data_IF_141312045332
#
_entry.id   IF_141312045332
#
_cell.length_a   1.000
_cell.length_b   1.000
_cell.length_c   1.000
_cell.angle_alpha   90.00
_cell.angle_beta   90.00
_cell.angle_gamma   90.00
#
_symmetry.space_group_name_H-M   'P 1'
#
loop_
_entity.id
_entity.type
_entity.pdbx_description
1 polymer ?
#
# COMPACT_ATOMS: atom_id res chain seq x y z
N UNK A 1 3.68 -39.68 -18.82
CA UNK A 1 4.06 -38.95 -17.02
C UNK A 1 4.55 -37.43 -17.39
N UNK A 2 3.75 -36.97 -16.75
CA UNK A 2 3.67 -34.80 -16.78
C UNK A 2 4.80 -34.69 -16.23
N UNK A 3 5.59 -34.11 -16.54
CA UNK A 3 6.95 -33.35 -16.10
C UNK A 3 6.17 -32.49 -14.98
N UNK A 4 6.65 -32.41 -14.02
CA UNK A 4 5.90 -31.81 -13.00
C UNK A 4 6.93 -30.54 -13.24
N UNK A 5 6.21 -29.22 -13.16
CA UNK A 5 6.25 -27.82 -13.16
C UNK A 5 6.70 -27.35 -12.70
N UNK A 6 7.57 -26.84 -12.03
CA UNK A 6 8.86 -25.97 -10.98
C UNK A 6 8.33 -24.64 -10.84
N UNK A 7 8.34 -23.79 -9.83
CA UNK A 7 7.91 -22.56 -9.84
C UNK A 7 8.83 -21.95 -10.04
N UNK A 8 7.99 -20.99 -11.07
CA UNK A 8 9.25 -20.21 -11.95
C UNK A 8 10.02 -19.05 -10.29
N UNK A 9 10.70 -18.39 -11.16
CA UNK A 9 11.28 -16.97 -10.54
C UNK A 9 9.81 -15.87 -10.30
N UNK A 10 9.39 -15.73 -10.84
CA UNK A 10 8.19 -14.95 -11.22
C UNK A 10 7.04 -15.31 -9.78
N UNK A 11 6.79 -16.73 -9.76
CA UNK A 11 5.89 -17.26 -9.20
C UNK A 11 6.26 -17.52 -7.57
N UNK A 12 7.27 -17.85 -7.51
CA UNK A 12 8.14 -17.68 -6.62
C UNK A 12 8.15 -16.12 -5.66
N UNK A 13 8.41 -15.29 -6.32
CA UNK A 13 8.05 -13.43 -6.19
C UNK A 13 7.28 -13.77 -5.26
N UNK A 14 5.97 -13.67 -6.57
CA UNK A 14 4.82 -12.91 -5.91
C UNK A 14 4.24 -14.45 -4.95
N UNK A 15 4.53 -15.22 -4.72
CA UNK A 15 4.15 -16.13 -3.37
C UNK A 15 4.79 -15.66 -2.08
N UNK A 16 6.16 -15.52 -2.25
CA UNK A 16 7.01 -15.17 -1.35
C UNK A 16 6.43 -13.83 -0.64
N UNK A 17 6.50 -12.73 -1.23
CA UNK A 17 5.82 -11.49 -0.74
C UNK A 17 4.20 -11.25 -0.77
N UNK A 18 3.51 -12.27 -1.19
CA UNK A 18 2.13 -12.37 -0.65
C UNK A 18 2.13 -13.13 0.60
N UNK A 19 3.17 -14.07 1.09
CA UNK A 19 3.14 -14.73 2.35
C UNK A 19 3.18 -13.53 3.24
N UNK A 20 4.25 -13.16 2.93
CA UNK A 20 4.81 -12.16 4.46
C UNK A 20 3.80 -11.34 4.65
N UNK A 21 2.93 -10.46 3.47
CA UNK A 21 2.10 -9.51 3.59
C UNK A 21 1.03 -10.38 4.18
N UNK A 22 0.41 -11.52 4.03
CA UNK A 22 -0.97 -12.12 4.81
C UNK A 22 -0.61 -12.51 6.36
N UNK A 23 0.88 -12.53 6.19
CA UNK A 23 1.11 -13.28 7.69
C UNK A 23 1.23 -11.71 8.30
N UNK A 24 1.55 -10.81 7.86
CA UNK A 24 1.79 -9.26 8.73
C UNK A 24 0.08 -8.94 8.90
N UNK A 25 -0.96 -8.85 7.79
CA UNK A 25 -2.07 -8.78 8.55
C UNK A 25 -3.20 -9.37 9.01
N UNK A 26 -2.71 -10.52 8.89
CA UNK A 26 -3.34 -11.86 10.25
C UNK A 26 -2.94 -11.18 11.70
N UNK A 27 -2.01 -10.67 11.93
CA UNK A 27 -1.11 -10.56 13.03
C UNK A 27 -2.01 -9.02 13.53
N UNK A 28 -1.93 -8.70 12.81
CA UNK A 28 -2.50 -7.24 12.66
C UNK A 28 -3.94 -6.68 13.04
N UNK A 29 -4.77 -7.73 12.18
CA UNK A 29 -5.95 -7.78 12.30
C UNK A 29 -6.78 -8.73 13.22
N UNK A 30 -6.03 -9.48 14.85
CA UNK A 30 -5.84 -10.48 15.83
C UNK A 30 -6.43 -9.04 16.59
N UNK A 31 -5.24 -8.17 16.31
CA UNK A 31 -5.58 -6.87 17.73
C UNK A 31 -6.90 -5.86 17.19
N UNK A 32 -7.00 -5.59 16.00
CA UNK A 32 -7.93 -4.58 15.08
C UNK A 32 -9.25 -5.69 15.77
N UNK A 33 -9.72 -6.78 15.94
CA UNK A 33 -10.85 -7.44 15.80
C UNK A 33 -10.98 -7.61 17.70
N UNK A 34 -10.03 -7.16 18.32
CA UNK A 34 -9.83 -7.79 20.01
C UNK A 34 -10.52 -5.92 20.36
N UNK A 35 -10.30 -5.01 19.30
CA UNK A 35 -10.36 -3.69 20.04
C UNK A 35 -11.63 -3.19 19.20
N UNK A 36 -11.91 -3.60 18.47
CA UNK A 36 -13.21 -2.95 17.21
C UNK A 36 -14.53 -3.02 17.62
N UNK A 37 -14.98 -1.98 17.86
CA UNK A 37 -16.53 -1.49 18.76
C UNK A 37 -17.67 -1.58 17.41
N UNK A 38 -17.37 -1.15 16.40
CA UNK A 38 -18.14 -0.65 15.16
C UNK A 38 -18.53 -2.05 14.57
N UNK A 39 -19.91 -2.32 15.16
CA UNK A 39 -20.96 -3.71 14.73
C UNK A 39 -20.85 -3.63 13.02
N UNK A 40 -21.07 -2.19 12.63
CA UNK A 40 -20.80 -2.87 11.08
C UNK A 40 -19.56 -2.92 10.16
N UNK A 41 -18.36 -2.47 11.22
CA UNK A 41 -17.16 -2.09 10.69
C UNK A 41 -16.42 -3.78 10.67
N UNK A 42 -17.04 -4.57 12.02
CA UNK A 42 -16.31 -5.56 12.29
C UNK A 42 -16.69 -6.67 11.39
N UNK A 43 -17.58 -7.49 10.59
CA UNK A 43 -18.02 -7.76 9.22
C UNK A 43 -16.64 -8.09 8.30
N UNK A 44 -16.53 -6.69 8.24
CA UNK A 44 -15.25 -6.08 7.05
C UNK A 44 -13.71 -6.46 7.31
N UNK A 45 -13.95 -6.45 8.95
CA UNK A 45 -12.78 -6.96 9.71
C UNK A 45 -12.01 -8.48 9.41
N UNK A 46 -13.33 -9.11 9.73
CA UNK A 46 -13.53 -10.60 9.92
C UNK A 46 -13.37 -10.97 8.91
N UNK A 47 -13.91 -10.84 7.39
CA UNK A 47 -13.61 -11.30 5.97
C UNK A 47 -12.33 -11.01 6.00
N UNK A 48 -11.28 -10.10 5.69
CA UNK A 48 -10.34 -9.33 5.60
C UNK A 48 -9.43 -10.61 6.66
N UNK A 49 -9.89 -10.67 7.63
CA UNK A 49 -8.65 -11.47 8.20
C UNK A 49 -8.51 -12.86 8.24
N UNK A 50 -10.39 -13.72 7.70
CA UNK A 50 -9.99 -14.93 7.22
C UNK A 50 -9.23 -15.16 5.68
N UNK A 51 -9.20 -13.85 4.99
CA UNK A 51 -8.67 -14.18 3.70
C UNK A 51 -7.29 -14.39 3.67
N UNK A 52 -6.84 -13.45 4.56
CA UNK A 52 -5.54 -13.68 5.22
C UNK A 52 -5.10 -15.08 5.75
N UNK A 53 -5.80 -15.82 6.68
CA UNK A 53 -5.64 -17.24 7.62
C UNK A 53 -5.56 -18.27 6.39
N UNK A 54 -6.84 -17.84 5.43
CA UNK A 54 -7.06 -18.65 4.48
C UNK A 54 -5.95 -19.03 3.13
N UNK A 55 -5.48 -17.50 2.74
CA UNK A 55 -4.03 -17.56 2.29
C UNK A 55 -2.66 -18.51 2.55
N UNK A 56 -2.94 -17.48 3.72
CA UNK A 56 -1.60 -18.51 4.40
C UNK A 56 -1.47 -19.89 4.83
N UNK A 57 -2.95 -20.66 4.73
CA UNK A 57 -3.38 -22.11 4.98
C UNK A 57 -2.74 -22.79 3.20
N UNK A 58 -2.99 -21.96 2.27
CA UNK A 58 -3.24 -22.29 0.66
C UNK A 58 -1.37 -21.71 0.43
N UNK A 59 -0.79 -21.11 0.97
CA UNK A 59 0.63 -20.93 0.67
C UNK A 59 1.96 -22.06 0.91
N UNK A 60 1.04 -22.34 2.22
CA UNK A 60 2.15 -23.27 3.35
C UNK A 60 1.53 -25.28 2.13
N UNK A 61 0.25 -25.20 1.83
CA UNK A 61 0.82 -26.11 1.24
C UNK A 61 1.18 -26.16 0.07
N UNK A 62 1.12 -24.73 -0.51
CA UNK A 62 2.34 -25.13 -2.11
C UNK A 62 3.62 -25.15 -1.53
N UNK A 63 4.00 -24.24 -0.90
CA UNK A 63 5.95 -24.56 -0.35
C UNK A 63 5.83 -25.67 0.26
N UNK A 64 5.17 -26.72 0.55
CA UNK A 64 5.24 -28.10 1.35
C UNK A 64 5.26 -28.95 0.04
N UNK A 65 4.53 -28.91 -0.55
CA UNK A 65 4.48 -29.44 -2.22
C UNK A 65 5.34 -29.26 -2.84
N UNK A 66 6.31 -28.44 -3.03
CA UNK A 66 7.22 -28.14 -3.65
C UNK A 66 8.40 -28.62 -2.90
N UNK A 67 8.52 -28.65 -1.21
CA UNK A 67 9.39 -28.70 -0.66
C UNK A 67 10.32 -27.49 -0.45
N UNK A 68 9.71 -26.03 -0.55
CA UNK A 68 10.05 -25.13 -0.36
C UNK A 68 10.03 -24.10 1.12
N UNK A 69 11.07 -23.64 1.52
CA UNK A 69 11.38 -23.28 2.96
C UNK A 69 10.33 -22.06 3.02
N UNK A 70 9.28 -21.98 3.76
CA UNK A 70 8.36 -20.84 3.93
C UNK A 70 8.60 -19.32 4.09
N UNK A 71 8.89 -18.43 3.66
CA UNK A 71 9.19 -17.69 5.06
C UNK A 71 8.92 -17.05 6.23
N UNK A 72 9.37 -16.75 7.13
CA UNK A 72 9.26 -17.08 8.71
C UNK A 72 7.62 -16.24 8.85
N UNK A 73 7.47 -14.97 8.58
CA UNK A 73 6.92 -13.61 8.47
C UNK A 73 6.68 -13.09 9.71
N UNK A 74 5.47 -13.04 9.95
CA UNK A 74 4.87 -12.31 11.49
C UNK A 74 4.11 -13.77 12.17
N UNK A 75 4.57 -13.46 13.43
CA UNK A 75 3.81 -14.35 14.40
C UNK A 75 3.21 -13.78 15.93
N UNK A 76 2.94 -14.47 16.50
CA UNK A 76 2.45 -13.65 17.52
C UNK A 76 2.73 -12.76 19.01
N UNK A 77 4.25 -12.95 18.51
CA UNK A 77 5.52 -12.47 18.98
C UNK A 77 5.08 -10.97 18.86
N UNK A 78 5.22 -10.65 17.38
CA UNK A 78 5.07 -9.39 16.84
C UNK A 78 3.51 -8.08 16.93
N UNK A 79 2.76 -8.53 17.94
CA UNK A 79 1.41 -8.31 18.55
C UNK A 79 1.43 -7.95 19.87
N UNK A 80 0.63 -6.97 20.36
CA UNK A 80 0.08 -6.95 21.82
C UNK A 80 -1.56 -6.49 21.79
N UNK A 81 -2.21 -7.55 22.16
CA UNK A 81 -4.00 -7.37 22.40
C UNK A 81 -3.95 -6.48 23.15
N UNK A 82 -3.04 -6.71 24.33
CA UNK A 82 -3.85 -5.62 25.59
C UNK A 82 -3.04 -3.96 25.54
N UNK A 83 -2.51 -4.11 24.29
CA UNK A 83 -1.82 -2.42 23.90
C UNK A 83 -3.73 -1.49 23.63
N UNK A 84 -3.86 -0.30 24.46
CA UNK A 84 -5.09 0.57 24.27
C UNK A 84 -4.57 0.76 22.63
N UNK A 85 -5.89 1.52 21.84
CA UNK A 85 -6.56 1.66 21.17
C UNK A 85 -5.50 3.22 20.47
N UNK A 86 -4.95 2.30 19.18
CA UNK A 86 -3.89 3.36 18.64
C UNK A 86 -4.65 4.51 17.61
N UNK A 87 -5.95 3.47 17.03
CA UNK A 87 -6.87 4.43 16.10
C UNK A 87 -7.87 4.13 16.20
N UNK A 88 -8.92 5.04 15.50
CA UNK A 88 -10.04 4.82 15.84
C UNK A 88 -10.56 4.24 14.84
N UNK A 89 -12.48 3.23 14.97
CA UNK A 89 -12.41 2.16 13.54
C UNK A 89 -12.56 3.07 12.44
N UNK A 90 -13.17 3.71 12.52
CA UNK A 90 -13.13 4.36 10.93
C UNK A 90 -11.59 4.89 10.34
N UNK A 91 -10.66 4.79 10.90
CA UNK A 91 -9.11 4.67 10.54
C UNK A 91 -9.15 3.26 9.91
N UNK A 92 -9.50 1.87 11.10
CA UNK A 92 -9.22 0.60 10.40
C UNK A 92 -9.99 0.83 9.11
N UNK A 93 -11.53 1.36 8.98
CA UNK A 93 -12.07 0.78 7.59
C UNK A 93 -11.62 1.44 5.99
N UNK A 94 -10.77 2.83 6.78
CA UNK A 94 -10.66 3.50 5.22
C UNK A 94 -8.91 2.89 4.95
N UNK A 95 -8.76 2.15 6.24
CA UNK A 95 -7.21 1.62 6.09
C UNK A 95 -7.22 0.42 5.25
N UNK A 96 -8.28 -0.51 5.51
CA UNK A 96 -8.55 -1.63 5.19
C UNK A 96 -9.08 -1.88 3.55
N UNK A 97 -10.35 -0.87 2.98
CA UNK A 97 -10.26 -0.31 1.94
C UNK A 97 -8.83 -0.22 1.09
N UNK A 98 -7.83 0.86 1.28
CA UNK A 98 -6.93 1.20 1.06
C UNK A 98 -6.06 0.00 0.53
N UNK A 99 -5.87 -0.97 1.68
CA UNK A 99 -5.35 -2.19 1.71
C UNK A 99 -6.16 -3.33 1.07
N UNK A 100 -7.00 -3.27 0.23
CA UNK A 100 -7.32 -4.02 -0.71
C UNK A 100 -7.08 -3.49 -2.12
N UNK A 101 -7.42 -2.11 -2.32
CA UNK A 101 -6.62 -1.90 -3.41
C UNK A 101 -5.09 -2.19 -3.56
N UNK A 102 -4.48 -2.25 -2.63
CA UNK A 102 -3.54 -2.79 -2.87
C UNK A 102 -3.57 -4.19 -3.48
N UNK A 103 -4.17 -5.00 -2.63
CA UNK A 103 -4.00 -6.23 -3.11
C UNK A 103 -4.57 -6.61 -4.32
N UNK A 104 -5.49 -5.70 -5.26
CA UNK A 104 -6.35 -6.03 -6.62
C UNK A 104 -5.07 -5.66 -7.28
N UNK A 105 -4.15 -4.75 -7.11
CA UNK A 105 -2.63 -4.80 -7.74
C UNK A 105 -1.54 -5.80 -7.70
N UNK A 106 -1.43 -6.16 -6.82
CA UNK A 106 -0.60 -7.23 -6.21
C UNK A 106 -0.88 -8.76 -6.88
N UNK A 107 -2.30 -9.05 -6.52
CA UNK A 107 -3.27 -10.55 -6.99
C UNK A 107 -3.35 -10.76 -8.05
N UNK A 108 -3.31 -9.16 -9.21
CA UNK A 108 -3.47 -9.20 -10.51
C UNK A 108 -2.00 -9.47 -11.14
N UNK A 109 -1.16 -8.90 -10.65
CA UNK A 109 0.01 -9.01 -10.79
C UNK A 109 0.97 -10.85 -10.62
N UNK A 110 0.50 -10.86 -9.74
CA UNK A 110 0.40 -12.59 -9.41
C UNK A 110 0.06 -13.83 -10.41
N UNK A 111 -1.55 -13.33 -10.44
CA UNK A 111 -2.14 -13.86 -11.56
C UNK A 111 -1.63 -13.89 -12.71
N UNK A 112 -1.10 -12.63 -13.26
CA UNK A 112 -0.64 -12.16 -14.74
C UNK A 112 0.67 -12.83 -14.89
N UNK A 113 1.29 -12.75 -14.11
CA UNK A 113 2.76 -13.42 -14.21
C UNK A 113 2.74 -15.19 -13.37
N UNK A 114 2.28 -16.11 -13.54
CA UNK A 114 1.84 -17.10 -13.01
C UNK A 114 1.75 -17.79 -14.51
N UNK A 115 2.18 -19.13 -14.81
CA UNK A 115 2.24 -20.18 -15.86
C UNK A 115 1.36 -20.82 -15.26
N UNK A 116 1.81 -21.75 -13.78
CA UNK A 116 1.17 -22.88 -13.43
C UNK A 116 -0.26 -22.45 -13.13
N UNK A 117 -1.17 -23.71 -13.42
CA UNK A 117 -2.49 -23.72 -13.09
C UNK A 117 -3.15 -22.90 -11.58
N UNK A 118 -2.39 -24.32 -10.84
CA UNK A 118 -2.71 -23.89 -9.36
C UNK A 118 -2.74 -22.81 -8.60
N UNK A 119 -1.34 -22.42 -9.07
CA UNK A 119 -0.60 -20.74 -8.85
C UNK A 119 -1.94 -19.54 -9.22
N UNK A 120 -2.28 -19.56 -10.62
CA UNK A 120 -2.98 -18.61 -11.21
C UNK A 120 -4.80 -19.02 -10.32
N UNK A 121 -4.84 -20.33 -10.28
CA UNK A 121 -6.08 -20.21 -9.29
C UNK A 121 -6.38 -19.65 -7.84
N UNK A 122 -4.82 -20.34 -7.31
CA UNK A 122 -4.56 -19.29 -5.83
C UNK A 122 -4.90 -17.38 -6.06
N UNK A 123 -3.75 -16.59 -7.19
CA UNK A 123 -4.17 -15.24 -7.07
C UNK A 123 -5.74 -14.94 -7.60
N UNK A 124 -6.41 -16.09 -8.22
CA UNK A 124 -7.72 -15.30 -8.82
C UNK A 124 -8.87 -15.61 -7.90
N UNK A 125 -8.53 -16.57 -7.07
CA UNK A 125 -9.60 -16.74 -5.82
C UNK A 125 -9.01 -15.60 -4.84
N UNK A 126 -7.75 -15.53 -4.71
CA UNK A 126 -7.55 -13.83 -3.73
C UNK A 126 -7.93 -12.69 -4.32
N UNK A 127 -7.94 -12.43 -5.67
CA UNK A 127 -7.85 -11.50 -6.08
C UNK A 127 -9.67 -11.23 -5.97
N UNK A 128 -10.52 -12.24 -6.05
CA UNK A 128 -12.12 -12.01 -5.95
C UNK A 128 -12.59 -11.76 -4.74
N UNK A 129 -11.70 -12.28 -3.69
CA UNK A 129 -12.50 -12.07 -1.98
C UNK A 129 -11.94 -10.74 -2.06
N UNK A 130 -10.42 -10.09 -2.37
CA UNK A 130 -10.33 -9.05 -2.11
C UNK A 130 -11.38 -7.96 -2.99
N UNK A 131 -11.66 -8.10 -4.32
CA UNK A 131 -12.46 -7.22 -4.91
C UNK A 131 -14.10 -6.86 -4.29
N UNK A 132 -14.16 -8.51 -3.71
CA UNK A 132 -15.54 -8.11 -2.45
C UNK A 132 -15.42 -7.60 -1.49
N UNK A 133 -14.70 -7.72 -0.58
CA UNK A 133 -14.04 -6.57 0.55
C UNK A 133 -13.70 -5.17 0.36
N UNK A 134 -13.31 -4.76 -0.91
CA UNK A 134 -12.87 -3.30 -1.53
C UNK A 134 -14.37 -3.11 -1.87
N UNK A 135 -15.41 -3.40 -2.20
CA UNK A 135 -16.26 -3.13 -2.61
C UNK A 135 -17.25 -2.87 -1.33
N UNK A 136 -17.51 -3.91 -0.08
CA UNK A 136 -18.11 -3.88 0.74
C UNK A 136 -17.79 -2.58 1.91
N UNK A 137 -16.11 -2.52 1.85
CA UNK A 137 -15.51 -1.37 2.75
C UNK A 137 -16.05 0.17 1.82
N UNK A 138 -16.12 0.07 0.30
CA UNK A 138 -16.76 1.38 -0.11
C UNK A 138 -17.74 1.27 0.18
N UNK A 139 -19.01 0.77 -0.25
CA UNK A 139 -20.38 0.69 0.52
C UNK A 139 -20.42 1.47 1.76
N UNK A 140 -19.92 1.24 2.55
CA UNK A 140 -19.93 1.13 3.88
C UNK A 140 -19.35 2.70 4.67
N UNK A 141 -18.18 2.90 3.72
CA UNK A 141 -17.63 4.19 4.05
C UNK A 141 -18.56 5.36 3.49
N UNK A 142 -19.47 5.16 2.45
CA UNK A 142 -20.20 5.95 1.55
C UNK A 142 -21.26 6.26 2.37
N UNK A 143 -21.92 5.24 3.42
CA UNK A 143 -23.21 4.75 3.94
C UNK A 143 -23.05 6.01 5.67
N UNK A 144 -21.49 5.70 5.66
CA UNK A 144 -20.99 6.40 7.09
C UNK A 144 -20.26 7.93 6.77
N UNK A 145 -20.76 8.23 5.55
CA UNK A 145 -19.98 9.61 5.19
C UNK A 145 -18.87 9.79 5.31
N UNK A 146 -17.88 9.02 5.29
CA UNK A 146 -16.34 9.14 5.38
C UNK A 146 -15.66 9.15 4.12
N UNK A 147 -16.37 8.65 2.97
CA UNK A 147 -15.95 8.08 1.71
C UNK A 147 -15.27 9.51 1.08
N UNK A 148 -14.54 10.27 0.62
CA UNK A 148 -14.38 11.34 -0.01
C UNK A 148 -14.21 11.48 -1.62
N UNK A 149 -15.42 11.75 -1.94
CA UNK A 149 -15.41 11.65 -3.83
C UNK A 149 -14.51 12.22 -4.59
N UNK A 150 -14.14 11.96 -5.62
CA UNK A 150 -13.35 12.99 -6.48
C UNK A 150 -14.14 14.06 -6.85
N UNK A 151 -13.48 15.20 -7.40
CA UNK A 151 -14.47 16.03 -7.57
C UNK A 151 -14.85 16.17 -8.90
N UNK A 152 -16.17 16.58 -8.83
CA UNK A 152 -17.16 16.40 -10.19
C UNK A 152 -16.36 17.57 -11.64
N UNK A 153 -16.55 17.37 -12.47
CA UNK A 153 -15.94 18.13 -13.83
C UNK A 153 -17.24 18.10 -15.26
N UNK A 154 -16.76 18.99 -15.69
CA UNK A 154 -18.85 19.13 -17.07
C UNK A 154 -18.30 17.96 -17.22
N UNK A 155 -19.47 17.39 -17.81
CA UNK A 155 -19.22 16.24 -18.98
C UNK A 155 -19.25 17.01 -20.38
N UNK A 156 -18.16 17.05 -20.95
CA UNK A 156 -17.89 17.31 -22.44
C UNK A 156 -19.08 16.88 -23.36
N UNK A 157 -19.64 17.84 -23.96
CA UNK A 157 -20.35 17.61 -25.27
C UNK A 157 -19.98 16.67 -26.45
N UNK A 158 -18.88 17.66 -26.64
CA UNK A 158 -18.19 17.05 -27.92
C UNK A 158 -16.81 16.55 -28.02
N UNK A 159 -16.21 15.57 -28.34
CA UNK A 159 -15.02 15.27 -28.35
C UNK A 159 -14.18 16.45 -29.17
N UNK A 160 -13.37 16.99 -28.69
CA UNK A 160 -11.86 17.54 -29.26
C UNK A 160 -10.32 16.91 -29.46
N UNK A 161 -10.06 17.45 -30.65
CA UNK A 161 -8.57 17.14 -30.80
C UNK A 161 -7.60 18.08 -30.39
N UNK A 162 -6.53 17.56 -29.74
CA UNK A 162 -5.67 18.44 -29.23
C UNK A 162 -4.72 18.56 -30.59
N UNK A 163 -4.95 19.85 -31.54
CA UNK A 163 -4.14 20.52 -32.44
C UNK A 163 -2.57 21.24 -31.85
N UNK A 164 -2.40 21.34 -31.14
CA UNK A 164 -1.18 22.26 -30.66
C UNK A 164 -0.19 21.59 -29.36
N UNK A 165 1.20 21.86 -29.44
CA UNK A 165 1.91 21.33 -28.58
C UNK A 165 1.63 21.72 -27.08
N UNK A 166 1.25 23.28 -27.04
CA UNK A 166 0.94 24.13 -25.89
C UNK A 166 -0.19 23.21 -24.76
N UNK A 167 -0.35 22.61 -25.13
CA UNK A 167 -1.25 21.62 -24.46
C UNK A 167 -0.82 20.58 -23.59
N UNK A 168 0.47 20.42 -23.55
CA UNK A 168 1.54 20.30 -22.63
C UNK A 168 2.17 21.14 -22.19
N UNK A 169 2.26 22.44 -22.49
CA UNK A 169 3.03 23.83 -21.42
C UNK A 169 2.68 23.44 -20.37
N UNK A 170 3.46 23.75 -19.06
CA UNK A 170 3.46 23.97 -17.73
C UNK A 170 4.29 24.60 -16.94
N UNK A 171 5.26 25.31 -17.73
CA UNK A 171 6.69 26.37 -16.56
C UNK A 171 6.42 27.68 -17.80
N UNK A 172 5.91 27.43 -19.05
CA UNK A 172 6.06 29.26 -19.38
C UNK A 172 4.47 29.63 -20.03
N UNK A 173 4.03 30.76 -19.49
CA UNK A 173 3.14 30.99 -20.70
C UNK A 173 1.61 30.67 -19.67
N UNK A 174 0.64 30.66 -20.35
CA UNK A 174 -0.93 30.10 -19.93
C UNK A 174 -0.99 28.91 -19.70
N UNK A 175 -1.12 28.17 -18.50
CA UNK A 175 -1.17 26.79 -18.19
C UNK A 175 -3.04 26.33 -18.78
N UNK A 176 -2.87 25.36 -19.72
CA UNK A 176 -4.43 25.12 -19.42
C UNK A 176 -4.92 24.46 -17.99
N UNK A 177 -6.49 24.17 -18.04
CA UNK A 177 -6.69 23.43 -16.76
C UNK A 177 -6.56 21.99 -16.79
N UNK A 178 -6.53 21.51 -15.37
CA UNK A 178 -6.17 20.08 -15.52
C UNK A 178 -7.58 19.14 -16.37
N UNK A 179 -6.53 18.19 -16.30
CA UNK A 179 -7.88 16.78 -17.07
C UNK A 179 -8.53 16.37 -15.76
N UNK A 180 -9.24 15.18 -16.44
CA UNK A 180 -9.86 14.21 -15.58
C UNK A 180 -8.92 13.18 -14.89
N UNK A 181 -7.74 12.53 -16.08
CA UNK A 181 -6.68 11.99 -15.67
C UNK A 181 -6.10 12.92 -14.43
N UNK A 182 -5.71 13.76 -14.73
CA UNK A 182 -4.36 14.49 -13.94
C UNK A 182 -4.69 15.03 -12.54
N UNK A 183 -6.47 14.88 -12.78
CA UNK A 183 -7.27 15.25 -11.16
C UNK A 183 -7.32 14.47 -10.33
N UNK A 184 -7.65 13.19 -11.16
CA UNK A 184 -7.49 11.53 -10.53
C UNK A 184 -6.56 11.27 -9.65
N UNK A 185 -5.07 11.69 -10.78
CA UNK A 185 -3.95 11.00 -10.32
C UNK A 185 -3.56 11.96 -9.13
N UNK A 186 -3.89 13.50 -9.31
CA UNK A 186 -3.48 14.37 -7.96
C UNK A 186 -4.13 13.39 -6.26
N UNK A 187 -5.67 13.51 -7.15
CA UNK A 187 -6.78 12.96 -5.86
C UNK A 187 -6.53 12.30 -4.69
N UNK A 188 -6.34 10.74 -5.67
CA UNK A 188 -5.53 9.70 -5.10
C UNK A 188 -4.46 9.44 -4.56
N UNK A 189 -3.53 10.27 -5.06
CA UNK A 189 -1.98 10.80 -4.11
C UNK A 189 -2.37 11.48 -2.79
N UNK A 190 -2.83 12.46 -2.79
CA UNK A 190 -3.66 13.37 -1.81
C UNK A 190 -3.88 12.62 -0.87
N UNK A 191 -4.82 11.63 -1.52
CA UNK A 191 -6.23 10.06 -0.02
C UNK A 191 -5.19 9.32 0.00
N UNK A 192 -3.99 8.73 -0.40
CA UNK A 192 -2.98 8.19 0.30
C UNK A 192 -2.18 8.32 1.02
N UNK A 193 -1.26 9.80 0.60
CA UNK A 193 -0.53 10.43 1.41
C UNK A 193 -1.45 10.94 2.91
N UNK A 194 -2.37 11.33 2.79
CA UNK A 194 -3.00 11.50 4.42
C UNK A 194 -3.37 10.68 5.06
N UNK A 195 -3.85 9.14 4.82
CA UNK A 195 -3.67 7.72 5.28
C UNK A 195 -2.48 7.35 6.01
N UNK A 196 -1.54 8.04 5.19
CA UNK A 196 -0.03 7.44 5.31
C UNK A 196 0.81 8.32 6.37
N UNK A 197 0.84 9.05 6.22
CA UNK A 197 1.07 10.77 6.98
C UNK A 197 0.28 9.97 8.48
N UNK A 198 -1.14 9.81 8.65
CA UNK A 198 -1.71 9.53 9.96
C UNK A 198 -1.51 8.11 10.60
N UNK A 199 -1.15 7.39 9.92
CA UNK A 199 -0.45 5.91 9.95
C UNK A 199 0.94 6.35 10.54
N UNK A 200 1.63 6.65 9.88
CA UNK A 200 3.22 7.17 10.58
C UNK A 200 3.10 7.99 12.04
N UNK A 201 2.69 9.27 12.15
CA UNK A 201 2.51 9.42 13.27
C UNK A 201 1.90 8.83 14.16
N UNK A 202 1.10 8.06 14.27
CA UNK A 202 0.08 6.95 15.44
C UNK A 202 1.69 6.24 15.51
N UNK A 203 2.63 5.30 14.58
CA UNK A 203 3.44 4.82 14.84
C UNK A 203 4.68 5.21 15.27
N UNK A 204 5.15 6.62 15.06
CA UNK A 204 6.23 7.84 15.86
C UNK A 204 5.86 7.73 17.07
N UNK A 205 4.56 7.39 17.35
CA UNK A 205 3.63 8.16 18.71
C UNK A 205 4.47 6.85 19.74
N UNK A 206 4.12 5.77 19.46
CA UNK A 206 4.04 4.53 20.32
C UNK A 206 5.64 3.32 19.62
N UNK A 207 6.29 3.24 18.40
CA UNK A 207 7.52 2.59 18.17
C UNK A 207 8.49 2.63 19.26
N UNK A 208 9.17 1.96 20.12
CA UNK A 208 9.98 1.52 20.53
C UNK A 208 11.11 1.83 20.74
N UNK A 209 12.41 1.51 19.48
CA UNK A 209 13.35 2.28 18.75
C UNK A 209 13.35 3.68 18.30
N UNK A 210 14.03 4.56 18.80
CA UNK A 210 14.45 5.59 18.82
C UNK A 210 14.53 6.08 17.45
N UNK A 211 15.57 5.07 16.81
CA UNK A 211 15.59 5.45 14.98
C UNK A 211 14.64 5.24 14.18
N UNK A 212 13.23 3.81 14.71
CA UNK A 212 11.96 3.78 14.14
C UNK A 212 11.21 4.89 14.32
N UNK A 213 11.05 5.42 15.41
CA UNK A 213 10.24 6.71 15.93
C UNK A 213 10.75 7.77 14.95
N UNK A 214 11.78 8.25 14.68
CA UNK A 214 12.65 9.25 13.79
C UNK A 214 12.18 8.81 12.40
N UNK A 215 12.16 7.71 11.90
CA UNK A 215 11.98 7.57 10.72
C UNK A 215 10.42 7.49 10.69
N UNK A 216 9.76 6.87 11.19
CA UNK A 216 7.81 6.73 10.92
C UNK A 216 7.73 8.45 10.77
N UNK A 217 8.48 9.16 11.76
CA UNK A 217 8.48 11.19 11.94
C UNK A 217 8.68 11.81 10.94
N UNK A 218 9.85 11.06 10.24
CA UNK A 218 9.78 11.87 9.00
C UNK A 218 9.24 11.30 7.35
N UNK A 219 9.14 10.06 7.93
CA UNK A 219 7.83 9.28 7.12
C UNK A 219 6.65 10.34 6.68
N UNK A 220 5.91 10.72 7.91
CA UNK A 220 5.15 11.16 8.22
C UNK A 220 5.33 13.16 7.41
N UNK A 221 6.23 13.48 7.40
CA UNK A 221 6.85 15.07 7.49
C UNK A 221 6.30 14.99 5.82
N UNK A 222 7.31 13.98 5.05
CA UNK A 222 7.39 13.91 3.47
C UNK A 222 5.84 13.60 2.97
N UNK A 223 4.97 12.63 3.93
CA UNK A 223 3.04 12.32 3.07
C UNK A 223 3.15 13.83 3.25
N UNK A 224 2.95 14.56 4.61
CA UNK A 224 2.41 16.14 4.42
C UNK A 224 2.76 17.09 3.62
N UNK A 225 4.00 16.84 3.48
CA UNK A 225 4.91 17.68 2.10
C UNK A 225 4.35 17.67 0.74
N UNK A 226 3.85 16.42 0.18
CA UNK A 226 3.29 15.68 -0.88
C UNK A 226 2.32 16.45 -1.03
N UNK A 227 1.17 16.15 0.50
CA UNK A 227 -0.66 16.46 0.46
C UNK A 227 -0.33 18.10 -0.21
N UNK A 228 0.61 19.07 0.33
CA UNK A 228 0.73 19.94 0.17
C UNK A 228 0.85 20.41 -1.09
N UNK A 229 1.90 19.63 -1.52
CA UNK A 229 2.18 19.78 -3.03
C UNK A 229 1.14 19.54 -3.68
N UNK A 230 0.23 18.38 -3.89
CA UNK A 230 -0.61 18.40 -4.75
C UNK A 230 -1.48 19.02 -4.63
N UNK A 231 -2.08 19.20 -3.33
CA UNK A 231 -3.27 20.21 -3.07
C UNK A 231 -3.06 21.68 -3.59
N UNK A 232 -1.64 21.62 -3.20
CA UNK A 232 -1.96 23.72 -3.95
C UNK A 232 -1.54 23.44 -5.32
N UNK A 233 -1.47 22.52 -5.82
CA UNK A 233 -2.30 22.19 -7.82
C UNK A 233 -3.43 22.16 -7.92
N UNK A 234 -4.37 21.67 -7.00
CA UNK A 234 -5.59 21.50 -7.66
C UNK A 234 -6.23 22.91 -6.87
N UNK A 235 -6.23 23.58 -5.80
CA UNK A 235 -6.31 25.03 -5.81
C UNK A 235 -6.33 25.61 -6.21
N UNK A 236 -5.36 25.59 -7.22
CA UNK A 236 -4.62 26.75 -8.08
C UNK A 236 -6.06 26.64 -8.92
N UNK A 237 -6.78 26.04 -9.41
CA UNK A 237 -7.91 25.71 -10.27
C UNK A 237 -9.21 25.34 -9.55
N UNK A 238 -8.80 26.04 -8.44
CA UNK A 238 -10.65 25.82 -7.28
C UNK A 238 -11.19 24.73 -7.24
N UNK A 239 -10.17 23.33 -7.65
CA UNK A 239 -11.02 21.99 -7.18
C UNK A 239 -10.45 21.53 -5.85
N UNK A 240 -11.48 21.49 -4.79
CA UNK A 240 -11.47 20.73 -3.68
C UNK A 240 -10.12 19.83 -3.62
N UNK A 241 -9.43 19.82 -2.82
CA UNK A 241 -8.54 18.56 -2.19
C UNK A 241 -9.30 17.61 -0.80
N UNK A 242 -9.18 16.53 -0.78
CA UNK A 242 -8.90 15.63 0.41
C UNK A 242 -8.37 16.02 1.73
N UNK A 243 -9.03 15.77 2.43
CA UNK A 243 -8.85 16.15 4.40
C UNK A 243 -7.63 15.04 4.83
N UNK A 244 -6.71 15.73 5.77
CA UNK A 244 -6.03 14.89 6.62
C UNK A 244 -6.94 14.06 7.73
N UNK A 245 -6.19 12.58 8.05
CA UNK A 245 -6.76 11.70 9.13
C UNK A 245 -6.13 11.84 10.41
N UNK A 246 -5.39 12.76 10.65
CA UNK A 246 -4.56 12.90 11.76
C UNK A 246 -5.39 12.55 13.19
N UNK A 247 -6.45 13.40 13.03
CA UNK A 247 -7.55 13.60 13.56
C UNK A 247 -8.15 12.36 14.45
N UNK A 248 -7.50 11.19 13.66
CA UNK A 248 -8.13 9.57 14.02
C UNK A 248 -7.06 8.77 14.69
N UNK A 249 -6.16 9.48 15.27
CA UNK A 249 -4.80 8.75 16.42
C UNK A 249 -5.24 9.25 17.33
N UNK A 250 -5.49 7.87 18.25
CA UNK A 250 -5.54 7.98 20.03
C UNK A 250 -4.17 8.36 20.72
N UNK A 251 -4.33 8.76 21.85
CA UNK A 251 -3.21 9.50 22.91
C UNK A 251 -2.59 8.22 23.30
N UNK A 252 -2.30 7.56 23.14
CA UNK A 252 -1.21 6.47 23.76
C UNK A 252 0.30 5.88 23.37
N UNK A 253 1.20 5.76 24.17
CA UNK A 253 2.19 5.24 24.14
C UNK A 253 2.99 3.76 23.89
N UNK A 254 1.81 2.88 23.93
CA UNK A 254 2.19 1.77 24.02
C UNK A 254 2.04 1.08 22.66
N UNK A 255 2.74 0.53 22.23
CA UNK A 255 2.46 -0.22 20.69
C UNK A 255 1.91 -1.78 20.63
N UNK A 256 0.48 -1.87 19.59
CA UNK A 256 0.13 -2.95 19.83
C UNK A 256 0.92 -3.88 18.73
N UNK A 257 1.94 -3.36 17.86
CA UNK A 257 3.29 -3.98 17.10
C UNK A 257 4.41 -3.81 17.38
N UNK A 258 5.15 -5.33 16.62
CA UNK A 258 6.65 -5.01 17.24
C UNK A 258 7.08 -3.62 16.26
N UNK A 259 8.41 -3.42 16.40
CA UNK A 259 8.88 -2.18 15.49
C UNK A 259 9.18 -3.16 14.20
N UNK A 260 9.30 -4.22 14.46
CA UNK A 260 9.04 -5.36 12.99
C UNK A 260 8.30 -5.38 11.97
N UNK A 261 7.13 -5.32 12.60
CA UNK A 261 6.03 -4.96 11.83
C UNK A 261 5.34 -3.79 11.37
N UNK A 262 6.22 -2.69 12.58
CA UNK A 262 5.63 -1.24 12.11
C UNK A 262 6.55 -0.99 10.88
N UNK A 263 7.80 -1.12 10.59
CA UNK A 263 8.39 -0.87 9.66
C UNK A 263 8.24 -1.69 8.20
N UNK A 264 7.76 -3.04 8.27
CA UNK A 264 7.22 -3.89 7.48
C UNK A 264 6.24 -2.82 6.63
N UNK A 265 5.29 -2.42 7.51
CA UNK A 265 3.79 -1.89 6.94
C UNK A 265 4.66 -1.12 5.81
N UNK A 266 5.11 0.15 6.83
CA UNK A 266 5.85 2.12 6.29
C UNK A 266 6.81 1.36 4.62
N UNK A 267 7.52 0.34 4.89
CA UNK A 267 7.79 0.15 3.92
C UNK A 267 7.23 -0.48 2.78
N UNK A 268 6.29 -1.60 2.71
CA UNK A 268 5.16 -1.71 1.56
C UNK A 268 4.00 -0.46 1.37
N UNK A 269 3.61 0.04 1.87
CA UNK A 269 3.28 1.79 1.50
C UNK A 269 3.93 2.23 1.17
N UNK A 270 5.26 2.87 1.42
CA UNK A 270 6.20 3.37 0.22
C UNK A 270 7.06 2.67 -0.56
N UNK A 271 7.18 1.70 -0.62
CA UNK A 271 6.67 0.86 -2.18
C UNK A 271 5.58 1.03 -3.28
N UNK A 272 4.96 0.51 -2.77
CA UNK A 272 3.24 0.96 -3.55
C UNK A 272 2.83 2.39 -3.57
N UNK A 273 3.38 3.14 -3.04
CA UNK A 273 3.36 4.88 -3.20
C UNK A 273 4.43 5.35 -4.23
N UNK A 274 5.21 4.98 -4.21
CA UNK A 274 6.50 4.80 -5.36
C UNK A 274 6.11 4.54 -6.98
N UNK A 275 5.58 2.96 -7.07
CA UNK A 275 3.96 2.57 -8.14
C UNK A 275 3.89 3.34 -8.29
N UNK A 276 2.39 3.70 -7.53
CA UNK A 276 1.54 5.05 -7.56
C UNK A 276 2.45 6.38 -8.70
N UNK A 277 3.86 7.06 -8.19
CA UNK A 277 4.02 8.17 -8.54
C UNK A 277 4.23 7.96 -9.93
N UNK A 278 4.97 6.78 -9.70
CA UNK A 278 5.61 6.18 -11.68
C UNK A 278 4.53 6.24 -12.40
N UNK A 279 2.99 5.81 -12.09
CA UNK A 279 1.96 5.37 -12.76
C UNK A 279 2.12 7.02 -13.03
N UNK A 280 1.75 8.01 -12.22
CA UNK A 280 1.03 9.24 -12.38
C UNK A 280 1.96 10.01 -13.33
N UNK A 281 3.60 10.04 -13.12
CA UNK A 281 4.48 10.25 -13.82
C UNK A 281 4.02 10.07 -15.04
N UNK A 282 4.08 8.83 -15.63
CA UNK A 282 3.40 8.00 -17.48
C UNK A 282 2.65 8.48 -17.63
N UNK A 283 1.43 9.05 -16.99
CA UNK A 283 -0.13 9.91 -17.30
C UNK A 283 0.43 11.19 -17.21
N UNK A 284 0.83 11.66 -16.49
CA UNK A 284 1.38 12.93 -16.84
C UNK A 284 1.51 13.82 -18.07
N UNK A 285 0.64 14.42 -18.69
CA UNK A 285 0.38 15.34 -19.73
C UNK A 285 0.90 16.30 -19.69
N UNK A 286 0.60 17.76 -18.55
CA UNK A 286 1.24 18.79 -18.50
C UNK A 286 2.64 18.66 -17.64
N UNK A 287 3.79 19.44 -18.29
CA UNK A 287 5.17 19.19 -17.75
C UNK A 287 6.07 19.79 -16.36
N UNK A 288 4.94 20.42 -15.88
CA UNK A 288 5.07 20.66 -14.61
C UNK A 288 4.75 19.73 -13.45
N UNK A 289 3.40 18.60 -13.74
CA UNK A 289 2.69 18.04 -12.67
C UNK A 289 3.73 16.47 -13.28
N UNK A 290 4.41 16.64 -14.43
CA UNK A 290 5.71 14.95 -14.50
C UNK A 290 6.59 15.47 -13.56
N UNK A 291 7.20 17.21 -13.61
CA UNK A 291 8.30 17.42 -12.56
C UNK A 291 7.97 17.07 -11.51
N UNK A 292 6.56 17.38 -10.68
CA UNK A 292 6.61 17.00 -9.28
C UNK A 292 6.49 15.79 -8.93
N UNK A 293 5.84 15.04 -9.92
CA UNK A 293 5.63 13.50 -9.94
C UNK A 293 7.04 13.14 -9.67
N UNK A 294 8.48 13.00 -10.14
CA UNK A 294 9.71 12.55 -10.33
C UNK A 294 10.45 13.32 -8.96
N UNK A 295 10.03 14.90 -9.03
CA UNK A 295 10.35 15.08 -6.88
C UNK A 295 9.77 14.03 -6.37
N UNK A 296 8.62 13.63 -6.38
CA UNK A 296 8.44 13.17 -4.75
C UNK A 296 8.27 11.52 -4.97
N UNK A 297 8.56 11.49 -5.93
CA UNK A 297 9.34 9.95 -6.26
C UNK A 297 10.64 9.52 -5.64
N UNK A 298 11.50 10.46 -6.01
CA UNK A 298 12.88 10.96 -5.50
C UNK A 298 12.86 10.80 -3.87
N UNK A 299 12.06 11.23 -3.24
CA UNK A 299 11.97 11.49 -1.81
C UNK A 299 11.56 10.58 -1.00
N UNK A 300 10.86 9.76 -2.21
CA UNK A 300 10.23 7.81 -1.48
C UNK A 300 10.95 7.13 -1.77
N UNK A 301 12.30 7.32 -2.55
CA UNK A 301 13.12 6.21 -3.24
C UNK A 301 13.73 6.53 -1.97
N UNK A 302 14.40 7.52 -1.98
CA UNK A 302 15.66 7.95 -0.72
C UNK A 302 15.20 7.46 0.73
N UNK A 303 13.83 7.87 1.21
CA UNK A 303 13.31 7.62 2.49
C UNK A 303 12.76 5.55 2.61
N UNK A 304 12.60 4.81 1.34
CA UNK A 304 12.63 3.81 1.40
C UNK A 304 13.95 2.98 1.54
N UNK A 305 14.94 3.74 1.08
CA UNK A 305 16.52 3.16 1.19
C UNK A 305 16.29 3.22 2.83
N UNK A 306 16.43 4.65 3.28
CA UNK A 306 16.84 4.51 4.65
C UNK A 306 15.98 3.16 5.76
N UNK A 307 14.80 3.43 5.28
CA UNK A 307 14.24 2.59 5.92
C UNK A 307 14.56 0.55 5.74
N UNK A 308 14.83 0.12 4.53
CA UNK A 308 15.87 -0.72 4.49
C UNK A 308 16.90 -1.03 5.26
N UNK A 309 17.89 0.28 5.43
CA UNK A 309 19.54 0.18 6.03
C UNK A 309 18.27 -0.10 7.29
N UNK A 310 17.39 0.19 7.68
CA UNK A 310 16.89 0.11 9.56
C UNK A 310 16.27 -1.11 9.79
N UNK A 311 15.94 -2.03 9.08
CA UNK A 311 15.40 -3.46 8.72
C UNK A 311 16.52 -4.10 8.56
N UNK A 312 17.63 -4.20 7.93
CA UNK A 312 18.72 -4.83 7.57
C UNK A 312 19.73 -5.13 8.67
N UNK A 313 19.64 -3.76 9.68
CA UNK A 313 20.72 -3.73 10.86
C UNK A 313 20.05 -4.19 12.01
N UNK A 314 18.72 -4.14 12.19
CA UNK A 314 17.81 -4.93 13.39
C UNK A 314 17.19 -6.68 12.81
N UNK A 315 17.99 -6.88 11.64
CA UNK A 315 18.22 -8.29 11.18
C UNK A 315 16.44 -8.78 11.06
N UNK A 316 15.64 -8.05 10.54
CA UNK A 316 14.23 -8.33 10.04
C UNK A 316 13.66 -8.70 8.82
N UNK A 317 14.68 -8.04 7.73
CA UNK A 317 14.42 -8.41 6.60
C UNK A 317 15.15 -9.70 6.56
N UNK A 318 13.71 -10.54 5.91
CA UNK A 318 13.83 -11.62 5.31
C UNK A 318 14.68 -11.53 3.43
N UNK A 319 15.56 -12.58 4.03
CA UNK A 319 16.42 -12.42 2.25
C UNK A 319 15.60 -13.55 1.21
N UNK A 320 14.94 -12.75 0.63
CA UNK A 320 14.55 -13.12 -0.87
C UNK A 320 14.99 -14.37 -1.37
N UNK A 321 14.94 -15.60 -2.20
CA UNK A 321 15.46 -16.36 -2.92
C UNK A 321 16.10 -15.83 -4.02
N UNK A 322 17.56 -16.23 -4.18
CA UNK A 322 18.12 -15.47 -5.40
C UNK A 322 18.82 -16.52 -6.59
N UNK A 323 18.84 -16.06 -7.55
CA UNK A 323 19.42 -16.87 -8.82
C UNK A 323 21.31 -17.42 -8.14
N UNK A 324 21.26 -19.00 -8.76
CA UNK A 324 22.53 -19.70 -8.55
C UNK A 324 23.62 -18.27 -8.97
N UNK A 325 24.73 -18.37 -7.98
CA UNK A 325 26.22 -17.69 -8.22
C UNK A 325 26.93 -18.76 -8.96
N UNK A 326 26.91 -18.72 -9.99
CA UNK A 326 27.67 -19.70 -10.82
C UNK A 326 29.03 -19.66 -10.96
N UNK A 327 29.12 -18.47 -10.51
CA UNK A 327 30.94 -17.47 -10.49
C UNK A 327 31.48 -17.74 -9.05
N UNK A 328 30.73 -18.33 -7.88
CA UNK A 328 31.54 -18.45 -7.15
C UNK A 328 31.88 -20.22 -6.67
N UNK A 329 30.89 -20.99 -7.68
CA UNK A 329 31.17 -22.35 -7.86
C UNK A 329 32.54 -22.81 -8.65
N UNK A 330 33.20 -22.15 -9.21
CA UNK A 330 34.24 -22.28 -10.27
C UNK A 330 35.11 -21.94 -9.23
N UNK A 331 35.51 -21.30 -7.53
CA UNK A 331 36.84 -21.37 -7.23
C UNK A 331 36.58 -22.14 -5.82
N UNK A 332 36.03 -22.62 -6.16
CA UNK A 332 36.25 -24.40 -4.89
C UNK A 332 36.83 -25.52 -5.64
#
# INVERSE_FOLDING_TARGET
MTVKEELTSSEIANLWTAYIDNSAMSIKLKYVLHIMEDTEILPIVQKTNQLSENNLIQFNQIFDKEKYSAPIGFTDSDVHLAAPRLYSDSFFLVFLQNKMDMNLNAYSMGLSHSTRSDIRNFFQQSLAASIEIFKEATDLMLEKGIYVRPPYIPTPKTVDMTERQNFLTGWLGKRRPLTAIEIDQLFFNISRNALGHALLLGYSQVAKLKEVREHMRRGADIAKKHIHLFSSILLEEDIPAPMLWASKIEDTSVSPFSDKLLMFEVTGTTQAGVGYYGRSLASAQRRDLGAQYLKVLTDSILYGEDGGNITIKNAWLEEPPQAINFRKKVKG
#
